data_IF_663677449691
#
_entry.id   IF_663677449691
#
_cell.length_a   1.000
_cell.length_b   1.000
_cell.length_c   1.000
_cell.angle_alpha   90.00
_cell.angle_beta   90.00
_cell.angle_gamma   90.00
#
_symmetry.space_group_name_H-M   'P 1'
#
loop_
_entity.id
_entity.type
_entity.pdbx_description
1 polymer ?
#
# COMPACT_ATOMS: atom_id res chain seq x y z
N UNK A 1 24.10 59.39 10.56
CA UNK A 1 23.27 59.27 9.69
C UNK A 1 22.91 58.54 8.74
N UNK A 2 23.59 58.90 7.37
CA UNK A 2 24.01 59.12 6.04
C UNK A 2 23.86 56.96 5.71
N UNK A 3 24.58 56.01 6.68
CA UNK A 3 24.89 55.09 6.61
C UNK A 3 23.47 53.61 7.42
N UNK A 4 22.72 54.94 8.10
CA UNK A 4 21.68 53.69 8.71
C UNK A 4 20.08 53.74 7.54
N UNK A 5 20.57 55.57 6.72
CA UNK A 5 19.57 55.58 5.77
C UNK A 5 19.70 54.68 4.24
N UNK A 6 20.88 54.71 3.80
CA UNK A 6 21.54 53.47 3.08
C UNK A 6 21.09 51.95 3.70
N UNK A 7 21.74 51.80 4.51
CA UNK A 7 21.04 50.18 4.71
C UNK A 7 19.44 50.04 4.70
N UNK A 8 18.28 51.63 5.10
CA UNK A 8 17.21 51.30 4.82
C UNK A 8 16.72 50.83 3.85
N UNK A 9 17.02 52.01 2.86
CA UNK A 9 17.07 51.74 1.53
C UNK A 9 17.43 50.40 0.39
N UNK A 10 18.43 50.14 0.97
CA UNK A 10 18.88 48.72 0.29
C UNK A 10 17.74 47.30 0.70
N UNK A 11 17.58 47.55 1.82
CA UNK A 11 16.67 46.49 2.75
C UNK A 11 15.23 46.66 1.65
N UNK A 12 14.84 48.02 1.63
CA UNK A 12 13.36 48.09 1.35
C UNK A 12 13.56 48.07 -0.54
N UNK A 13 14.48 48.42 -1.14
CA UNK A 13 14.53 47.61 -2.56
C UNK A 13 14.63 46.18 -2.48
N UNK A 14 15.27 45.26 -1.88
CA UNK A 14 15.18 43.69 -1.48
C UNK A 14 14.16 43.27 -1.12
N UNK A 15 13.21 43.89 -0.41
CA UNK A 15 11.80 43.50 -0.32
C UNK A 15 11.02 43.59 -1.18
N UNK A 16 11.20 44.54 -2.31
CA UNK A 16 10.27 45.13 -3.72
C UNK A 16 10.48 43.29 -4.45
N UNK A 17 11.82 42.77 -4.43
CA UNK A 17 12.44 41.98 -5.13
C UNK A 17 11.15 40.58 -5.23
N UNK A 18 10.76 40.70 -3.50
CA UNK A 18 9.65 39.21 -3.32
C UNK A 18 9.01 38.96 -3.81
N UNK A 19 8.51 37.77 -4.78
CA UNK A 19 7.15 37.63 -5.59
C UNK A 19 5.87 38.10 -4.64
N UNK A 20 4.94 38.40 -5.23
CA UNK A 20 3.24 38.22 -4.12
C UNK A 20 3.01 37.12 -4.80
N UNK A 21 2.06 36.65 -3.66
CA UNK A 21 1.18 35.44 -3.50
C UNK A 21 0.63 35.06 -5.07
N UNK A 22 -0.24 36.08 -5.68
CA UNK A 22 -0.94 35.93 -6.44
C UNK A 22 -0.23 35.22 -8.03
N UNK A 23 1.06 35.02 -7.75
CA UNK A 23 1.98 34.64 -8.90
C UNK A 23 2.38 32.85 -9.12
N UNK A 24 1.82 32.48 -7.53
CA UNK A 24 1.83 31.29 -7.57
C UNK A 24 0.20 30.21 -7.48
N UNK A 25 0.20 29.55 -8.98
CA UNK A 25 -0.86 28.61 -8.34
C UNK A 25 -0.09 27.61 -8.04
N UNK A 26 -0.86 26.90 -6.82
CA UNK A 26 -0.54 25.10 -6.62
C UNK A 26 -1.30 24.32 -6.96
N UNK A 27 -1.16 22.98 -7.55
CA UNK A 27 -1.78 21.73 -7.30
C UNK A 27 -1.16 20.41 -6.37
N UNK A 28 -1.81 19.89 -6.39
CA UNK A 28 -1.67 18.90 -5.82
C UNK A 28 -2.46 17.15 -6.17
N UNK A 29 -1.53 16.40 -6.67
CA UNK A 29 -1.69 15.29 -7.35
C UNK A 29 -1.25 14.24 -6.10
N UNK A 30 -2.78 13.66 -5.93
CA UNK A 30 -2.24 12.29 -4.75
C UNK A 30 -3.63 11.42 -5.01
N UNK A 31 -3.69 10.50 -4.44
CA UNK A 31 -4.84 9.33 -4.28
C UNK A 31 -5.41 9.86 -3.21
N UNK A 32 -6.78 9.70 -3.01
CA UNK A 32 -8.02 9.91 -2.52
C UNK A 32 -7.57 9.21 -1.18
N UNK A 33 -7.44 7.79 -1.29
CA UNK A 33 -7.69 6.75 -0.62
C UNK A 33 -5.63 6.10 -0.10
N UNK A 34 -5.68 6.25 1.39
CA UNK A 34 -4.16 5.68 1.70
C UNK A 34 -4.58 4.62 2.73
N UNK A 35 -3.24 3.53 2.80
CA UNK A 35 -3.42 2.35 3.80
C UNK A 35 -2.41 2.91 4.73
N UNK A 36 -3.35 2.67 5.68
CA UNK A 36 -2.42 3.27 7.07
C UNK A 36 -1.06 2.82 7.15
N UNK A 37 -0.10 3.36 7.86
CA UNK A 37 1.02 2.89 7.59
C UNK A 37 2.27 2.67 7.17
N UNK A 38 1.61 3.16 5.76
CA UNK A 38 2.60 2.70 3.96
C UNK A 38 3.10 4.56 3.80
N UNK A 39 3.92 4.42 2.89
CA UNK A 39 4.70 5.65 2.10
C UNK A 39 3.98 5.89 1.15
N UNK A 40 2.89 6.46 1.11
CA UNK A 40 2.22 7.35 -0.30
C UNK A 40 3.18 8.71 -1.01
N UNK A 41 3.13 8.28 -2.05
CA UNK A 41 3.55 9.58 -3.15
C UNK A 41 2.14 10.34 -2.94
N UNK A 42 3.10 11.73 -2.82
CA UNK A 42 2.49 13.01 -3.66
C UNK A 42 3.28 14.08 -4.14
N UNK A 43 2.60 14.71 -4.96
CA UNK A 43 3.10 15.33 -6.01
C UNK A 43 2.32 16.92 -5.86
N UNK A 44 3.27 17.85 -6.09
CA UNK A 44 2.66 19.68 -6.26
C UNK A 44 3.48 19.95 -7.49
N UNK A 45 2.27 20.29 -8.10
CA UNK A 45 2.81 21.40 -9.25
C UNK A 45 2.69 22.71 -8.72
N UNK A 46 3.95 23.62 -8.47
CA UNK A 46 3.75 24.82 -8.72
C UNK A 46 3.88 25.20 -10.04
N UNK A 47 2.84 26.12 -10.35
CA UNK A 47 2.95 26.47 -11.30
C UNK A 47 3.43 28.40 -10.98
N UNK A 48 4.38 28.75 -11.76
CA UNK A 48 4.79 30.34 -11.23
C UNK A 48 4.80 31.43 -12.45
N UNK A 49 3.58 32.06 -12.80
CA UNK A 49 3.36 32.67 -13.57
C UNK A 49 4.40 33.95 -14.36
N UNK A 50 4.88 34.14 -13.36
CA UNK A 50 5.87 35.96 -13.56
C UNK A 50 6.56 36.00 -12.43
N UNK A 51 8.17 35.59 -12.82
CA UNK A 51 8.92 36.69 -12.08
C UNK A 51 10.09 37.37 -12.79
N UNK A 52 10.38 38.48 -12.04
CA UNK A 52 11.33 39.80 -12.72
C UNK A 52 12.52 39.01 -13.28
N UNK A 53 12.72 38.16 -12.42
CA UNK A 53 14.33 37.65 -12.63
C UNK A 53 14.25 35.73 -13.09
N UNK A 54 13.46 35.25 -13.41
CA UNK A 54 13.60 33.86 -13.48
C UNK A 54 13.68 32.83 -12.88
N UNK A 55 14.49 33.23 -11.57
CA UNK A 55 14.81 32.23 -10.45
C UNK A 55 14.49 32.89 -9.21
N UNK A 56 14.28 32.74 -7.91
CA UNK A 56 13.99 32.69 -6.83
C UNK A 56 14.30 31.78 -5.76
N UNK A 57 14.86 31.73 -4.92
CA UNK A 57 14.90 30.55 -3.24
C UNK A 57 13.40 30.83 -2.67
N UNK A 58 13.46 29.37 -2.99
CA UNK A 58 11.91 29.17 -1.99
C UNK A 58 12.61 27.82 -1.03
N UNK A 59 11.21 28.20 0.23
CA UNK A 59 10.97 26.79 0.94
C UNK A 59 9.62 26.55 1.01
N UNK A 60 9.30 25.31 1.05
CA UNK A 60 8.02 24.50 0.24
C UNK A 60 7.81 24.18 1.75
N UNK A 61 6.81 23.61 2.37
CA UNK A 61 6.25 23.10 3.20
C UNK A 61 4.77 22.74 3.11
N UNK A 62 4.13 21.48 2.78
CA UNK A 62 2.95 21.57 2.78
C UNK A 62 2.41 21.33 4.67
N UNK A 63 0.77 20.79 4.34
CA UNK A 63 -0.18 21.20 5.90
C UNK A 63 1.08 19.82 6.74
N UNK A 64 1.25 19.95 7.69
CA UNK A 64 1.37 19.31 8.78
C UNK A 64 0.32 18.62 9.70
N UNK A 65 0.19 16.98 9.62
CA UNK A 65 -0.36 16.74 10.33
C UNK A 65 0.44 15.89 11.63
N UNK A 66 -0.40 16.13 12.89
CA UNK A 66 0.76 15.94 14.51
C UNK A 66 0.47 14.23 14.26
N UNK A 67 -0.18 13.08 13.47
CA UNK A 67 -0.09 11.95 13.58
C UNK A 67 0.47 11.58 11.73
N UNK A 68 1.37 12.24 11.10
CA UNK A 68 1.74 12.22 10.08
C UNK A 68 3.30 12.19 9.55
N UNK A 69 3.86 11.56 9.22
CA UNK A 69 5.40 12.16 8.78
C UNK A 69 5.65 12.53 7.69
N UNK A 70 6.43 12.95 6.85
CA UNK A 70 6.47 13.40 5.70
C UNK A 70 7.62 13.47 5.22
N UNK A 71 8.36 12.88 4.24
CA UNK A 71 9.66 12.46 4.01
C UNK A 71 10.00 13.26 2.67
N UNK A 72 10.45 14.37 2.42
CA UNK A 72 11.06 15.27 1.53
C UNK A 72 10.81 16.79 1.52
N UNK A 73 9.79 17.11 2.60
CA UNK A 73 9.99 18.22 3.35
C UNK A 73 9.97 18.51 4.70
N UNK A 74 10.34 20.10 4.55
CA UNK A 74 9.76 21.21 3.72
C UNK A 74 11.10 20.70 2.81
N UNK A 75 10.75 21.42 1.53
CA UNK A 75 11.36 21.50 0.24
C UNK A 75 12.22 22.59 0.22
N UNK A 76 13.31 22.69 -0.09
CA UNK A 76 14.45 24.18 0.08
C UNK A 76 14.37 23.76 -1.62
N UNK A 77 15.19 25.05 -2.38
CA UNK A 77 15.26 25.05 -3.75
C UNK A 77 14.87 26.49 -4.27
N UNK A 78 15.49 26.22 -5.68
CA UNK A 78 15.11 27.69 -6.27
C UNK A 78 13.92 27.18 -7.40
N UNK A 79 12.76 28.13 -7.92
CA UNK A 79 12.03 27.79 -8.62
C UNK A 79 12.20 28.97 -9.92
N UNK A 80 11.90 28.43 -10.80
CA UNK A 80 11.83 28.66 -12.20
C UNK A 80 10.53 29.34 -12.76
N UNK A 81 10.17 30.41 -14.06
CA UNK A 81 8.94 30.28 -14.30
C UNK A 81 8.94 29.12 -14.83
N UNK A 82 7.23 28.83 -14.43
CA UNK A 82 6.73 27.73 -15.29
C UNK A 82 6.26 26.95 -14.33
N UNK A 83 5.71 25.71 -14.86
CA UNK A 83 5.71 24.47 -14.00
C UNK A 83 7.35 24.03 -13.11
N UNK A 84 7.29 23.67 -11.60
CA UNK A 84 7.93 23.42 -10.94
C UNK A 84 7.67 22.12 -10.11
N UNK A 85 7.68 20.73 -10.44
CA UNK A 85 7.17 19.48 -9.79
C UNK A 85 8.14 19.17 -9.18
N UNK A 86 7.46 18.81 -8.07
CA UNK A 86 7.84 18.67 -6.60
C UNK A 86 7.23 17.36 -6.17
N UNK A 87 7.96 16.24 -5.78
CA UNK A 87 7.49 15.22 -5.20
C UNK A 87 8.09 14.71 -3.49
N UNK A 88 7.42 14.29 -3.19
CA UNK A 88 7.71 13.65 -1.24
C UNK A 88 6.65 12.56 -0.85
N UNK A 89 6.79 12.53 0.08
CA UNK A 89 6.43 10.83 0.50
C UNK A 89 6.11 11.24 2.15
N UNK A 90 4.40 10.60 2.39
CA UNK A 90 3.65 10.75 3.81
C UNK A 90 3.70 9.45 4.12
N UNK A 91 3.73 9.38 5.63
CA UNK A 91 3.54 8.04 6.11
C UNK A 91 2.20 8.57 7.31
N UNK A 92 1.13 8.09 7.40
CA UNK A 92 -0.32 8.63 7.98
C UNK A 92 0.04 6.95 9.06
N UNK A 93 -0.01 7.45 10.24
CA UNK A 93 -0.16 6.38 11.08
C UNK A 93 -1.66 5.73 11.80
N UNK A 94 -2.67 6.67 11.93
CA UNK A 94 -3.75 6.25 11.79
C UNK A 94 -4.90 6.38 10.56
N UNK A 95 -6.07 5.75 11.07
CA UNK A 95 -7.19 5.65 10.27
C UNK A 95 -7.65 6.95 10.12
N UNK A 96 -8.93 7.49 9.27
CA UNK A 96 -9.66 9.20 9.55
C UNK A 96 -9.05 9.95 8.32
N UNK A 97 -9.83 10.63 8.15
CA UNK A 97 -9.92 12.10 7.08
C UNK A 97 -8.90 12.90 7.50
N UNK A 98 -8.31 13.00 6.37
CA UNK A 98 -7.02 14.01 6.46
C UNK A 98 -6.71 14.88 5.31
N UNK A 99 -7.85 16.35 5.67
CA UNK A 99 -7.65 17.52 4.69
C UNK A 99 -6.81 18.37 4.45
N UNK A 100 -6.00 18.01 3.50
CA UNK A 100 -4.67 18.97 3.13
C UNK A 100 -5.16 20.25 2.59
N UNK A 101 -4.96 21.44 2.87
CA UNK A 101 -5.96 22.32 3.06
C UNK A 101 -5.03 23.74 2.31
N UNK A 102 -4.00 23.92 3.15
CA UNK A 102 -3.02 24.73 2.24
C UNK A 102 -1.27 24.23 2.42
N UNK A 103 -0.87 24.94 1.59
CA UNK A 103 0.73 24.69 1.51
C UNK A 103 1.29 25.90 1.33
N UNK A 104 2.40 26.08 2.47
CA UNK A 104 3.34 27.14 3.06
C UNK A 104 4.29 27.43 2.09
N UNK A 105 4.52 28.46 1.16
CA UNK A 105 5.63 28.94 0.42
C UNK A 105 6.20 29.84 1.05
N UNK A 106 7.51 29.94 1.71
CA UNK A 106 8.65 31.14 2.02
C UNK A 106 9.10 31.41 0.70
N UNK A 107 9.21 32.80 0.50
CA UNK A 107 9.67 33.33 -0.88
C UNK A 107 11.01 33.93 0.10
N UNK A 108 12.34 33.66 -0.83
CA UNK A 108 13.36 34.66 -0.43
C UNK A 108 13.79 36.11 -1.25
N UNK A 109 13.91 37.04 -0.13
CA UNK A 109 14.26 38.16 -1.77
C UNK A 109 16.00 38.18 -2.08
N UNK A 110 16.00 39.04 -3.22
CA UNK A 110 17.12 37.88 -4.32
C UNK A 110 18.35 38.14 -3.34
N UNK A 111 18.57 39.52 -2.52
CA UNK A 111 20.21 39.69 -1.20
C UNK A 111 19.50 38.58 -0.40
N UNK A 112 18.39 37.78 -0.57
CA UNK A 112 18.26 37.02 0.96
C UNK A 112 17.80 37.53 2.46
N UNK A 113 17.88 38.84 2.47
CA UNK A 113 17.65 40.17 3.52
C UNK A 113 16.55 39.97 4.23
N UNK A 114 15.26 39.34 3.02
CA UNK A 114 13.83 39.63 3.59
C UNK A 114 13.21 37.94 3.00
N UNK A 115 12.02 37.86 3.74
CA UNK A 115 11.10 36.59 3.03
C UNK A 115 9.68 36.66 3.44
N UNK A 116 9.15 36.33 2.63
CA UNK A 116 7.79 36.74 2.54
C UNK A 116 7.35 35.44 2.40
N UNK A 117 6.24 35.29 3.76
CA UNK A 117 5.47 33.15 3.67
C UNK A 117 4.20 33.48 2.53
N UNK A 118 4.18 32.85 1.81
CA UNK A 118 2.27 32.79 1.33
C UNK A 118 2.00 31.63 1.73
N UNK A 119 0.40 31.68 2.31
CA UNK A 119 -0.49 30.43 2.09
C UNK A 119 -0.89 29.95 0.81
N UNK A 120 -0.86 29.25 0.27
CA UNK A 120 -1.48 28.76 -0.71
C UNK A 120 -2.59 27.71 -0.49
N UNK A 121 -3.86 28.11 -0.94
CA UNK A 121 -4.94 27.22 -0.40
C UNK A 121 -4.90 26.16 -1.87
N UNK A 122 -4.75 24.64 -1.64
CA UNK A 122 -4.46 23.33 -2.02
C UNK A 122 -5.28 22.29 -1.67
N UNK A 123 -6.76 22.79 -1.47
CA UNK A 123 -7.64 21.45 -0.85
C UNK A 123 -7.34 20.04 -1.92
N UNK A 124 -7.28 19.06 -0.66
CA UNK A 124 -7.41 18.19 -0.66
C UNK A 124 -7.67 16.89 0.10
N UNK A 125 -8.79 16.01 -0.20
CA UNK A 125 -9.14 15.45 1.33
C UNK A 125 -8.79 13.33 0.50
N UNK A 126 -8.48 13.34 1.43
CA UNK A 126 -7.19 12.30 2.03
C UNK A 126 -8.29 11.24 2.91
N UNK A 127 -8.46 9.71 2.85
CA UNK A 127 -9.41 8.82 3.41
C UNK A 127 -8.26 8.46 3.93
N UNK A 128 -7.62 7.85 4.90
CA UNK A 128 -7.20 6.69 5.80
C UNK A 128 -7.93 5.56 6.33
N UNK A 129 -7.81 4.20 5.16
CA UNK A 129 -8.37 2.77 5.58
C UNK A 129 -6.99 1.95 6.29
N UNK A 130 -7.35 0.84 7.58
CA UNK A 130 -6.76 0.10 7.66
C UNK A 130 -5.79 -0.70 6.38
N UNK A 131 -4.99 -1.23 6.89
CA UNK A 131 -4.18 -2.07 5.44
C UNK A 131 -4.65 -3.02 5.16
N UNK A 132 -5.37 -2.87 4.00
CA UNK A 132 -6.35 -4.50 3.68
C UNK A 132 -5.80 -4.93 2.75
N UNK A 133 -4.39 -4.95 2.66
CA UNK A 133 -3.69 -6.00 2.09
C UNK A 133 -3.26 -7.35 3.21
N UNK A 134 -3.06 -6.14 4.58
CA UNK A 134 -2.86 -7.22 5.15
C UNK A 134 -3.99 -8.08 5.95
N UNK A 135 -5.49 -7.53 5.88
CA UNK A 135 -6.42 -8.09 6.19
C UNK A 135 -6.42 -9.37 4.72
N UNK A 136 -6.76 -9.18 3.98
CA UNK A 136 -6.52 -9.95 2.84
C UNK A 136 -6.10 -11.02 2.90
N UNK A 137 -4.37 -11.08 3.27
CA UNK A 137 -3.51 -12.02 3.58
C UNK A 137 -4.18 -13.05 5.25
N UNK A 138 -4.83 -12.34 6.11
CA UNK A 138 -5.56 -12.97 6.83
C UNK A 138 -6.30 -14.10 7.00
N UNK A 139 -7.42 -13.15 5.98
CA UNK A 139 -8.57 -13.89 5.05
C UNK A 139 -8.17 -14.86 4.63
N UNK A 140 -6.92 -14.55 3.61
CA UNK A 140 -6.56 -16.02 3.12
C UNK A 140 -5.48 -17.03 3.48
N UNK A 141 -5.20 -16.58 4.42
CA UNK A 141 -4.68 -17.60 5.63
C UNK A 141 -5.73 -18.15 6.91
N UNK A 142 -6.79 -17.55 6.89
CA UNK A 142 -8.13 -18.04 7.77
C UNK A 142 -8.96 -19.34 6.60
N UNK A 143 -9.07 -18.51 5.62
CA UNK A 143 -9.22 -19.58 4.74
C UNK A 143 -8.83 -21.19 4.44
N UNK A 144 -7.13 -20.90 4.68
CA UNK A 144 -6.71 -22.06 4.18
C UNK A 144 -6.55 -22.87 5.87
N UNK A 145 -6.70 -22.22 6.70
CA UNK A 145 -6.64 -22.97 8.00
C UNK A 145 -8.14 -23.68 8.52
N UNK A 146 -9.12 -23.00 7.86
CA UNK A 146 -10.15 -23.52 7.65
C UNK A 146 -10.69 -24.82 6.96
N UNK A 147 -9.86 -24.75 5.63
CA UNK A 147 -9.70 -25.62 5.09
C UNK A 147 -9.15 -26.76 5.56
N UNK A 148 -8.54 -26.57 6.15
CA UNK A 148 -7.48 -28.05 6.86
C UNK A 148 -7.71 -28.06 7.63
N UNK A 149 -9.03 -27.66 8.81
CA UNK A 149 -10.02 -27.98 9.99
C UNK A 149 -11.02 -28.47 9.15
N UNK A 150 -11.58 -28.32 8.21
CA UNK A 150 -13.03 -29.07 7.84
C UNK A 150 -12.04 -30.45 6.82
N UNK A 151 -10.90 -30.91 7.34
CA UNK A 151 -10.79 -32.05 7.13
C UNK A 151 -10.57 -32.34 5.63
N UNK A 152 -10.93 -32.03 4.42
CA UNK A 152 -10.26 -31.77 3.07
C UNK A 152 -8.90 -31.91 3.80
N UNK A 153 -8.26 -32.89 4.09
CA UNK A 153 -6.59 -33.31 3.42
C UNK A 153 -6.95 -33.80 2.29
N UNK A 154 -6.12 -33.01 1.46
CA UNK A 154 -6.07 -33.88 -0.05
C UNK A 154 -5.42 -35.16 0.15
N UNK A 155 -6.18 -36.18 -0.20
CA UNK A 155 -5.67 -37.79 0.32
C UNK A 155 -4.93 -37.75 -1.07
N UNK A 156 -3.27 -37.49 -0.53
CA UNK A 156 -2.60 -38.14 -1.66
C UNK A 156 -2.96 -39.65 -1.91
N UNK A 157 -3.56 -40.43 -2.53
CA UNK A 157 -3.61 -41.77 -2.83
C UNK A 157 -2.23 -42.20 -2.95
N UNK A 158 -1.15 -42.42 -1.79
CA UNK A 158 -0.60 -43.59 -1.91
C UNK A 158 -1.17 -44.89 -1.38
N UNK A 159 -1.23 -45.99 -2.06
CA UNK A 159 -2.05 -46.62 -2.46
C UNK A 159 -1.38 -47.32 -0.76
N UNK A 160 -2.37 -48.20 -0.09
CA UNK A 160 -1.70 -49.34 0.72
C UNK A 160 -2.77 -49.38 1.99
N UNK A 161 -3.96 -48.58 2.40
CA UNK A 161 -5.10 -48.88 3.47
C UNK A 161 -6.08 -49.34 3.15
N UNK A 162 -6.35 -50.42 2.62
CA UNK A 162 -7.57 -50.65 2.06
C UNK A 162 -7.85 -51.99 3.66
N UNK A 163 -8.20 -51.75 4.63
CA UNK A 163 -8.78 -52.94 5.58
C UNK A 163 -9.61 -53.58 5.00
N UNK A 164 -8.68 -54.97 5.22
CA UNK A 164 -9.44 -56.07 4.44
C UNK A 164 -10.48 -56.82 5.19
N UNK A 165 -11.13 -56.51 4.29
CA UNK A 165 -12.50 -57.16 4.86
C UNK A 165 -12.69 -58.40 5.06
N UNK A 166 -12.95 -59.17 4.10
CA UNK A 166 -13.35 -60.84 3.80
C UNK A 166 -12.74 -61.19 2.64
N UNK A 167 -12.50 -62.70 2.87
CA UNK A 167 -12.22 -63.61 1.29
C UNK A 167 -13.60 -64.23 0.66
N UNK A 168 -13.61 -63.75 -0.76
CA UNK A 168 -14.98 -64.13 -1.63
C UNK A 168 -14.01 -65.41 -2.61
N UNK A 169 -15.04 -66.03 -3.05
CA UNK A 169 -14.88 -66.52 -4.66
C UNK A 169 -14.71 -65.46 -5.54
N UNK A 170 -13.53 -65.38 -6.40
CA UNK A 170 -13.89 -64.97 -7.83
C UNK A 170 -14.96 -64.71 -8.69
N UNK A 171 -15.34 -63.62 -9.27
CA UNK A 171 -16.48 -63.65 -10.23
C UNK A 171 -15.57 -62.72 -11.42
N UNK A 172 -16.01 -62.83 -12.82
CA UNK A 172 -15.95 -62.13 -13.96
C UNK A 172 -15.54 -60.47 -13.79
N UNK A 173 -15.74 -60.04 -12.71
CA UNK A 173 -15.76 -58.20 -13.16
C UNK A 173 -15.06 -58.11 -11.75
N UNK A 174 -13.82 -59.49 -11.28
CA UNK A 174 -12.78 -58.73 -10.36
C UNK A 174 -11.40 -58.82 -11.07
N UNK A 175 -10.36 -58.00 -9.90
CA UNK A 175 -9.09 -57.58 -10.64
C UNK A 175 -8.23 -58.55 -10.42
N UNK A 176 -7.58 -59.30 -11.47
CA UNK A 176 -6.82 -60.03 -11.18
C UNK A 176 -5.97 -60.13 -10.14
N UNK A 177 -5.36 -58.55 -10.09
CA UNK A 177 -4.62 -58.39 -8.70
C UNK A 177 -4.83 -58.02 -7.71
N UNK A 178 -6.64 -58.55 -7.32
CA UNK A 178 -7.09 -58.65 -5.83
C UNK A 178 -6.82 -60.23 -6.00
N UNK A 179 -6.53 -60.96 -6.46
CA UNK A 179 -6.53 -62.79 -5.78
C UNK A 179 -5.56 -62.90 -4.53
N UNK A 180 -6.15 -63.52 -4.27
CA UNK A 180 -4.87 -63.96 -2.49
C UNK A 180 -4.58 -65.24 -3.36
N UNK A 181 -3.49 -65.73 -3.57
CA UNK A 181 -3.01 -66.63 -4.16
C UNK A 181 -2.39 -68.23 -3.30
N UNK A 182 -2.67 -67.23 -1.74
CA UNK A 182 -2.00 -68.30 -0.88
C UNK A 182 -3.40 -68.78 0.00
N UNK A 183 -4.51 -68.26 -0.04
CA UNK A 183 -5.93 -69.03 0.04
C UNK A 183 -6.66 -69.57 -1.43
N UNK A 184 -6.10 -69.32 -2.50
CA UNK A 184 -6.71 -70.03 -3.46
C UNK A 184 -5.87 -70.99 -3.66
N UNK A 185 -4.66 -71.39 -3.82
CA UNK A 185 -3.79 -72.16 -3.23
C UNK A 185 -4.16 -73.64 -1.90
N UNK A 186 -5.20 -72.76 -1.03
CA UNK A 186 -5.59 -73.83 -0.02
C UNK A 186 -6.73 -74.39 -0.42
N UNK A 187 -7.14 -73.59 -0.96
CA UNK A 187 -8.95 -73.93 -1.33
C UNK A 187 -9.32 -74.67 -2.98
N UNK A 188 -8.59 -74.56 -3.52
CA UNK A 188 -8.27 -74.88 -4.80
C UNK A 188 -9.39 -74.46 -5.87
N UNK A 189 -9.58 -73.08 -5.50
CA UNK A 189 -10.78 -72.62 -6.24
C UNK A 189 -9.90 -70.85 -6.08
N UNK A 190 -10.19 -69.65 -7.00
CA UNK A 190 -10.35 -68.73 -7.04
C UNK A 190 -10.60 -67.76 -6.44
N UNK A 191 -9.85 -66.78 -4.87
CA UNK A 191 -10.51 -66.16 -3.58
C UNK A 191 -9.67 -65.28 -4.05
N UNK A 192 -10.81 -63.90 -3.90
CA UNK A 192 -10.27 -62.73 -4.12
C UNK A 192 -10.26 -61.80 -2.69
N UNK A 193 -9.81 -60.81 -2.34
CA UNK A 193 -9.43 -59.46 -1.33
C UNK A 193 -10.62 -58.86 -1.55
N UNK A 194 -11.68 -58.79 -0.84
CA UNK A 194 -12.86 -57.86 -0.76
C UNK A 194 -12.10 -56.65 0.34
N UNK A 195 -12.59 -55.30 -0.05
CA UNK A 195 -11.84 -54.36 0.93
C UNK A 195 -12.69 -53.28 0.88
N UNK A 196 -12.78 -53.02 2.52
CA UNK A 196 -14.18 -51.59 2.74
C UNK A 196 -13.71 -50.59 2.38
N UNK A 197 -14.45 -49.94 1.87
CA UNK A 197 -14.59 -48.44 1.39
C UNK A 197 -15.13 -47.63 2.34
N UNK A 198 -14.31 -47.28 3.35
CA UNK A 198 -14.92 -46.75 4.51
C UNK A 198 -15.27 -44.90 4.25
N UNK A 199 -16.84 -44.84 4.00
CA UNK A 199 -17.40 -43.68 3.85
C UNK A 199 -17.78 -43.43 5.02
N UNK A 200 -16.48 -42.63 5.77
CA UNK A 200 -17.52 -41.93 6.76
C UNK A 200 -18.03 -40.64 5.97
N UNK A 201 -18.73 -40.71 6.02
CA UNK A 201 -19.72 -39.20 5.60
C UNK A 201 -19.81 -38.64 7.04
N UNK A 202 -19.51 -38.43 8.02
CA UNK A 202 -20.23 -37.14 9.09
C UNK A 202 -20.50 -35.88 8.48
N UNK A 203 -21.84 -35.89 8.26
CA UNK A 203 -23.16 -35.00 7.71
C UNK A 203 -23.20 -34.19 9.05
N UNK A 204 -22.60 -33.19 9.58
CA UNK A 204 -22.94 -32.30 10.99
C UNK A 204 -23.75 -30.96 10.15
N UNK A 205 -25.23 -31.53 10.52
CA UNK A 205 -25.46 -30.13 10.07
C UNK A 205 -25.18 -29.00 11.15
#
# INVERSE_FOLDING_TARGET
>A
LGTLSFWGILGFLDAMTIPGKKRFQIERKTDRIFSQGFKHHVHLDVHVRRTLQGRFRVKLADHEFEKARQYGMPFQGVFRRGVNSLSYRIRISRRGLYPFRHVYLTCFSLLGLMRRIHIVSCETDVRVYPDLKAISRYLLLARKSHLGLMGVRKFRRRGGDQEFERLRDYTRDDEFRHIDWKATARNQRLIVREYEMNRNQSVLF
#
